data_IF_680730833844
#
_entry.id   IF_680730833844
#
_cell.length_a   1.000
_cell.length_b   1.000
_cell.length_c   1.000
_cell.angle_alpha   90.00
_cell.angle_beta   90.00
_cell.angle_gamma   90.00
#
_symmetry.space_group_name_H-M   'P 1'
#
loop_
_entity.id
_entity.type
_entity.pdbx_description
1 polymer ?
#
# COMPACT_ATOMS: atom_id res chain seq x y z
N UNK A 1 -10.75 -0.53 -31.56
CA UNK A 1 -12.12 -0.88 -31.05
C UNK A 1 -13.42 -0.30 -31.38
N UNK A 2 -13.69 1.33 -31.19
CA UNK A 2 -14.75 1.96 -31.57
C UNK A 2 -15.12 1.79 -33.08
N UNK A 3 -14.28 1.95 -33.87
CA UNK A 3 -14.34 1.52 -35.33
C UNK A 3 -15.13 0.25 -35.81
N UNK A 4 -13.86 -1.09 -34.90
CA UNK A 4 -14.66 -2.49 -35.53
C UNK A 4 -16.23 -2.66 -34.78
N UNK A 5 -16.76 -1.89 -33.74
CA UNK A 5 -17.81 -1.93 -32.90
C UNK A 5 -18.85 -1.15 -33.92
N UNK A 6 -18.77 -0.13 -34.82
CA UNK A 6 -18.83 0.64 -35.77
C UNK A 6 -19.46 -0.77 -37.12
N UNK A 7 -18.22 -1.25 -37.49
CA UNK A 7 -18.68 -2.27 -38.81
C UNK A 7 -18.89 -3.15 -38.36
N UNK A 8 -19.33 -3.62 -37.11
CA UNK A 8 -19.66 -5.24 -36.68
C UNK A 8 -21.32 -4.97 -36.19
N UNK A 9 -21.54 -3.38 -36.29
CA UNK A 9 -23.36 -3.19 -36.31
C UNK A 9 -23.70 -3.45 -34.45
N UNK A 10 -22.92 -3.30 -34.13
CA UNK A 10 -23.27 -3.85 -32.23
C UNK A 10 -24.37 -2.97 -31.77
N UNK A 11 -25.70 -2.99 -31.14
CA UNK A 11 -26.58 -2.35 -30.16
C UNK A 11 -25.85 -1.51 -29.40
N UNK A 12 -26.70 -0.35 -29.23
CA UNK A 12 -25.71 0.79 -28.25
C UNK A 12 -25.62 -0.19 -26.81
N UNK A 13 -26.54 -0.72 -26.20
CA UNK A 13 -26.08 -1.67 -25.27
C UNK A 13 -24.56 -2.41 -25.06
N UNK A 14 -24.51 -3.11 -26.05
CA UNK A 14 -23.51 -3.76 -26.52
C UNK A 14 -22.06 -3.27 -26.43
N UNK A 15 -22.38 -1.88 -27.57
CA UNK A 15 -21.51 -1.06 -27.47
C UNK A 15 -20.93 -0.07 -26.30
N UNK A 16 -22.16 0.29 -25.07
CA UNK A 16 -21.47 0.52 -24.06
C UNK A 16 -20.47 0.37 -23.27
N UNK A 17 -20.43 -1.28 -23.43
CA UNK A 17 -18.65 -1.41 -22.59
C UNK A 17 -17.22 -1.09 -23.83
N UNK A 18 -17.43 -1.67 -24.85
CA UNK A 18 -16.42 -0.72 -25.83
C UNK A 18 -16.17 0.53 -25.48
N UNK A 19 -17.22 1.63 -25.85
CA UNK A 19 -17.23 2.76 -25.66
C UNK A 19 -16.46 3.59 -24.21
N UNK A 20 -17.00 2.89 -23.09
CA UNK A 20 -16.17 2.70 -21.62
C UNK A 20 -14.66 2.25 -21.76
N UNK A 21 -14.32 1.39 -22.59
CA UNK A 21 -12.91 1.18 -22.45
C UNK A 21 -12.16 2.02 -23.19
N UNK A 22 -12.79 2.06 -24.51
CA UNK A 22 -11.81 3.09 -25.13
C UNK A 22 -11.62 4.72 -24.46
N UNK A 23 -12.42 5.10 -24.16
CA UNK A 23 -12.60 6.54 -23.37
C UNK A 23 -11.62 6.22 -21.73
N UNK A 24 -11.93 5.39 -21.18
CA UNK A 24 -10.99 5.28 -20.24
C UNK A 24 -9.29 4.64 -20.60
N UNK A 25 -8.98 4.25 -21.83
CA UNK A 25 -7.86 3.80 -22.30
C UNK A 25 -7.45 5.69 -23.15
N UNK A 26 -8.65 6.27 -23.73
CA UNK A 26 -7.93 7.50 -23.96
C UNK A 26 -7.86 8.89 -22.96
N UNK A 27 -8.78 8.44 -21.85
CA UNK A 27 -8.34 9.37 -20.39
C UNK A 27 -6.96 9.26 -20.06
N UNK A 28 -6.36 7.92 -19.61
CA UNK A 28 -5.04 7.52 -19.13
C UNK A 28 -4.05 7.04 -20.00
N UNK A 29 -3.89 8.02 -21.36
CA UNK A 29 -3.21 7.38 -22.26
C UNK A 29 -1.68 8.00 -21.63
N UNK A 30 -1.59 8.82 -20.67
CA UNK A 30 0.05 9.40 -20.72
C UNK A 30 0.30 8.25 -19.32
N UNK A 31 -0.21 7.37 -18.73
CA UNK A 31 0.43 6.59 -18.16
C UNK A 31 0.16 5.16 -18.59
N UNK A 32 -0.12 5.24 -19.98
CA UNK A 32 0.29 3.70 -20.98
C UNK A 32 1.32 3.63 -21.45
N UNK A 33 2.28 4.40 -21.23
CA UNK A 33 3.42 4.42 -22.06
C UNK A 33 4.60 3.45 -21.62
N UNK A 34 3.71 1.74 -21.95
CA UNK A 34 4.23 0.66 -21.33
C UNK A 34 5.63 0.48 -22.20
N UNK A 35 6.29 1.19 -23.18
CA UNK A 35 7.46 1.20 -23.99
C UNK A 35 8.49 1.75 -23.35
N UNK A 36 8.18 2.82 -22.80
CA UNK A 36 9.19 3.39 -21.68
C UNK A 36 8.92 2.54 -20.74
N UNK A 37 7.97 2.26 -19.87
CA UNK A 37 7.97 1.80 -18.33
C UNK A 37 8.97 0.04 -18.26
N UNK A 38 8.70 -0.69 -19.50
CA UNK A 38 9.63 -1.32 -19.53
C UNK A 38 10.78 -1.37 -19.84
N UNK A 39 11.19 0.00 -20.73
CA UNK A 39 12.49 0.32 -20.75
C UNK A 39 13.55 0.24 -19.77
N UNK A 40 12.79 1.20 -18.85
CA UNK A 40 13.09 1.23 -17.24
C UNK A 40 12.88 -0.12 -16.37
N UNK A 41 12.80 -0.81 -16.81
CA UNK A 41 12.46 -1.86 -16.06
C UNK A 41 11.35 -1.69 -14.80
N UNK A 42 10.08 -0.73 -15.20
CA UNK A 42 9.26 -0.63 -13.84
C UNK A 42 8.08 -1.74 -13.89
N UNK A 43 7.90 -2.54 -13.04
CA UNK A 43 6.45 -3.51 -13.44
C UNK A 43 5.30 -2.74 -13.99
N UNK A 44 4.73 -3.29 -15.16
CA UNK A 44 3.61 -3.03 -15.80
C UNK A 44 2.30 -3.84 -15.50
N UNK A 45 2.70 -5.07 -14.40
CA UNK A 45 2.03 -5.96 -14.31
C UNK A 45 1.20 -5.71 -12.37
N UNK A 46 0.13 -6.20 -12.37
CA UNK A 46 -0.80 -5.39 -10.97
C UNK A 46 0.18 -6.65 -9.88
N UNK A 47 0.39 -7.82 -10.03
CA UNK A 47 0.60 -9.17 -9.69
C UNK A 47 0.81 -8.82 -8.36
N UNK A 48 2.60 -8.02 -8.97
CA UNK A 48 2.97 -7.81 -7.58
C UNK A 48 2.10 -6.81 -6.10
N UNK A 49 1.75 -5.81 -6.64
CA UNK A 49 0.96 -5.24 -6.26
C UNK A 49 0.00 -6.10 -5.17
N UNK A 50 -0.80 -6.21 -6.21
CA UNK A 50 -2.11 -7.33 -5.78
C UNK A 50 -1.27 -8.62 -4.76
N UNK A 51 -0.41 -9.13 -5.16
CA UNK A 51 0.14 -10.42 -4.16
C UNK A 51 0.53 -9.11 -2.48
N UNK A 52 0.87 -8.21 -2.89
CA UNK A 52 1.53 -7.40 -2.13
C UNK A 52 -0.09 -7.25 -0.64
N UNK A 53 -0.92 -6.43 -1.63
CA UNK A 53 -1.93 -6.72 -0.73
C UNK A 53 -3.06 -7.51 0.13
N UNK A 54 -3.08 -9.02 -1.05
CA UNK A 54 -3.55 -9.91 -0.40
C UNK A 54 -2.58 -10.46 0.93
N UNK A 55 -1.28 -10.49 1.26
CA UNK A 55 -0.48 -10.83 1.82
C UNK A 55 0.10 -10.00 3.57
N UNK A 56 0.24 -8.41 2.94
CA UNK A 56 0.82 -7.58 3.75
C UNK A 56 -0.89 -7.28 4.18
N UNK A 57 -1.88 -6.87 3.38
CA UNK A 57 -3.24 -6.72 4.15
C UNK A 57 -4.59 -7.24 4.66
N UNK A 58 -4.35 -8.38 3.64
CA UNK A 58 -5.76 -9.30 3.51
C UNK A 58 -5.88 -9.84 4.79
N UNK A 59 -4.60 -10.80 4.75
CA UNK A 59 -4.56 -11.73 5.62
C UNK A 59 -4.19 -11.63 7.43
N UNK A 60 -4.07 -10.23 7.53
CA UNK A 60 -4.34 -9.72 8.67
C UNK A 60 -6.27 -9.26 8.74
N UNK A 61 -5.97 -7.94 8.29
CA UNK A 61 -7.30 -7.12 8.24
C UNK A 61 -8.40 -7.75 7.75
N UNK A 62 -8.53 -8.90 6.68
CA UNK A 62 -9.30 -9.04 6.05
C UNK A 62 -9.80 -10.42 6.70
N UNK A 63 -9.27 -10.99 7.59
CA UNK A 63 -10.11 -12.04 8.47
C UNK A 63 -11.01 -11.93 9.27
N UNK A 64 -12.44 -12.86 9.06
CA UNK A 64 -13.84 -12.71 9.39
C UNK A 64 -14.13 -12.58 10.76
N UNK A 65 -14.78 -11.42 11.29
CA UNK A 65 -14.93 -10.48 12.64
C UNK A 65 -13.70 -9.87 13.37
N UNK A 66 -12.67 -9.38 12.13
CA UNK A 66 -11.74 -8.53 12.54
C UNK A 66 -12.38 -7.24 12.87
N UNK A 67 -12.15 -6.53 13.60
CA UNK A 67 -12.77 -4.99 13.98
C UNK A 67 -11.84 -4.15 14.19
N UNK A 68 -10.92 -2.86 12.80
CA UNK A 68 -10.14 -2.13 13.26
C UNK A 68 -10.42 -1.19 13.52
N UNK A 69 -9.50 0.08 14.44
CA UNK A 69 -9.58 1.13 14.36
C UNK A 69 -8.92 1.63 13.27
N UNK A 70 -8.92 2.90 12.46
CA UNK A 70 -7.35 3.16 11.39
C UNK A 70 -6.33 3.18 11.80
N UNK A 71 -6.48 3.94 13.15
CA UNK A 71 -4.77 3.77 13.84
C UNK A 71 -3.88 2.26 14.41
N UNK A 72 -5.01 1.80 14.85
CA UNK A 72 -4.47 0.19 15.18
C UNK A 72 -4.32 -0.43 13.71
N UNK A 73 -5.16 -0.32 12.78
CA UNK A 73 -4.53 -1.05 11.64
C UNK A 73 -3.36 -0.23 10.32
N UNK A 74 -3.44 1.03 11.07
CA UNK A 74 -2.20 1.41 10.37
C UNK A 74 -0.78 1.08 11.19
N UNK A 75 -0.73 1.07 12.55
CA UNK A 75 0.27 0.43 13.59
C UNK A 75 0.78 -1.05 13.09
N UNK A 76 -0.20 -1.91 12.57
CA UNK A 76 0.02 -3.25 12.46
C UNK A 76 0.47 -3.22 11.05
N UNK A 77 -0.51 -2.68 9.83
CA UNK A 77 0.59 -2.74 8.61
C UNK A 77 2.00 -2.17 8.76
N UNK A 78 2.10 -1.13 9.41
CA UNK A 78 3.63 -0.69 9.46
C UNK A 78 4.76 -1.76 9.90
N UNK A 79 4.58 -2.41 10.93
CA UNK A 79 5.13 -3.48 11.33
C UNK A 79 5.57 -4.76 10.56
N UNK A 80 3.95 -4.91 9.63
CA UNK A 80 3.98 -6.19 8.94
C UNK A 80 4.95 -5.33 7.39
N UNK A 81 4.75 -4.48 7.07
CA UNK A 81 5.82 -3.82 6.12
C UNK A 81 7.04 -4.21 6.22
N UNK A 82 7.58 -3.77 7.48
CA UNK A 82 8.69 -3.50 8.02
C UNK A 82 9.70 -5.55 8.42
N UNK A 83 8.51 -6.20 8.72
CA UNK A 83 9.12 -7.74 9.12
C UNK A 83 9.25 -8.07 7.18
N UNK A 84 7.97 -8.03 6.30
CA UNK A 84 8.22 -8.27 4.77
C UNK A 84 9.57 -7.83 4.20
N UNK A 85 9.74 -6.56 4.18
CA UNK A 85 11.37 -6.47 4.02
C UNK A 85 12.48 -5.98 4.28
N UNK A 86 12.39 -7.06 5.57
CA UNK A 86 13.12 -7.97 5.71
C UNK A 86 14.50 -6.67 6.99
N UNK A 87 13.31 -5.94 7.01
CA UNK A 87 13.96 -5.09 8.16
C UNK A 87 13.60 -4.46 9.79
N UNK A 88 13.19 -5.87 10.13
CA UNK A 88 12.99 -6.25 11.37
C UNK A 88 13.79 -5.48 12.34
N UNK A 89 14.95 -6.30 12.30
CA UNK A 89 16.25 -6.01 12.88
C UNK A 89 16.59 -4.58 13.30
N UNK A 90 16.73 -4.16 11.87
CA UNK A 90 17.22 -2.59 12.47
C UNK A 90 16.17 -1.82 12.64
N UNK A 91 14.99 -1.96 12.32
CA UNK A 91 13.86 -1.04 13.23
C UNK A 91 13.62 -1.46 14.47
N UNK A 92 13.95 -2.93 15.02
CA UNK A 92 13.76 -3.05 16.21
C UNK A 92 15.17 -2.35 17.34
N UNK A 93 16.29 -2.28 16.69
CA UNK A 93 17.59 -1.60 17.43
C UNK A 93 17.03 -0.21 17.63
N UNK A 94 16.39 0.58 16.29
CA UNK A 94 16.15 2.06 16.34
C UNK A 94 15.00 2.13 17.64
N UNK A 95 13.89 1.13 17.89
CA UNK A 95 13.01 1.40 18.59
C UNK A 95 13.63 1.31 19.91
N UNK A 96 13.88 0.60 20.18
CA UNK A 96 14.85 0.21 21.81
C UNK A 96 14.98 1.64 21.90
N UNK A 97 15.97 1.96 21.36
CA UNK A 97 16.81 2.64 21.71
C UNK A 97 16.06 4.41 21.61
N UNK A 98 15.03 4.33 21.07
CA UNK A 98 14.20 5.99 21.06
C UNK A 98 13.31 5.60 22.13
N UNK A 99 12.75 4.49 22.71
CA UNK A 99 11.89 3.82 23.89
C UNK A 99 12.75 4.40 24.69
N UNK A 100 14.17 3.72 25.05
CA UNK A 100 14.81 4.38 26.20
C UNK A 100 14.58 6.02 26.58
N UNK A 101 14.62 6.67 25.20
CA UNK A 101 14.81 7.77 25.58
C UNK A 101 13.28 8.60 25.78
N UNK A 102 12.29 7.86 25.20
CA UNK A 102 11.19 8.53 25.32
C UNK A 102 10.45 8.32 26.73
N UNK A 103 10.44 7.03 27.36
CA UNK A 103 10.33 6.63 28.52
C UNK A 103 10.76 6.31 29.57
N UNK A 104 11.97 6.45 29.39
CA UNK A 104 13.29 6.29 30.68
C UNK A 104 13.99 6.98 30.87
N UNK A 105 14.35 7.75 30.20
CA UNK A 105 15.23 9.23 30.58
C UNK A 105 14.46 10.34 30.66
N UNK A 106 13.38 10.53 30.23
CA UNK A 106 12.23 11.44 30.76
C UNK A 106 11.72 11.00 32.49
N UNK A 107 11.88 10.19 32.39
CA UNK A 107 10.94 9.56 33.83
C UNK A 107 12.02 9.56 35.05
N UNK A 108 12.82 8.69 34.54
CA UNK A 108 14.17 8.79 35.47
C UNK A 108 14.77 10.14 35.85
N UNK A 109 15.27 11.00 34.94
CA UNK A 109 15.51 12.56 34.98
C UNK A 109 14.65 13.02 36.07
N UNK A 110 13.55 12.90 36.34
CA UNK A 110 12.65 13.75 36.86
C UNK A 110 12.54 12.76 38.49
N UNK A 111 13.16 11.73 38.82
CA UNK A 111 12.93 11.02 39.72
C UNK A 111 14.40 11.24 40.24
N UNK A 112 15.43 11.46 39.71
CA UNK A 112 16.47 11.83 40.48
C UNK A 112 16.90 13.67 40.51
N UNK A 113 16.18 14.18 40.81
CA UNK A 113 15.69 15.50 40.50
C UNK A 113 14.62 15.87 42.24
N UNK A 114 13.89 14.53 42.26
CA UNK A 114 13.38 15.25 43.48
C UNK A 114 13.93 13.96 44.80
N UNK A 115 14.88 13.20 44.50
CA UNK A 115 15.43 12.34 45.91
C UNK A 115 16.28 13.53 46.31
N UNK A 116 16.89 14.43 45.16
CA UNK A 116 18.07 15.28 45.37
C UNK A 116 17.53 16.65 45.99
N UNK A 117 16.30 16.60 46.89
CA UNK A 117 15.17 17.83 47.05
C UNK A 117 15.17 17.30 49.18
#
# INVERSE_FOLDING_TARGET
MRRRATVEGLSQDRRKAVDTCANYLQKYRDYLKYDRYLEKGYPIATGVIEGACRHLINDRLGITGARWRLSSAEAILKIRSIRSSGDFEAYWEFHKKNERVRNHTSLYAKSQLLEAA
#
